data_IF_761659298514
#
_entry.id   IF_761659298514
#
_cell.length_a   1.000
_cell.length_b   1.000
_cell.length_c   1.000
_cell.angle_alpha   90.00
_cell.angle_beta   90.00
_cell.angle_gamma   90.00
#
_symmetry.space_group_name_H-M   'P 1'
#
loop_
_entity.id
_entity.type
_entity.pdbx_description
1 polymer ?
#
# COMPACT_ATOMS: atom_id res chain seq x y z
N UNK A 1 24.71 -0.21 -8.35
CA UNK A 1 23.78 -1.22 -8.45
C UNK A 1 22.85 -0.69 -7.17
N UNK A 2 21.41 0.09 -7.20
CA UNK A 2 20.38 0.25 -6.88
C UNK A 2 18.81 0.28 -6.93
N UNK A 3 18.89 -1.31 -7.07
CA UNK A 3 17.19 -1.35 -6.67
C UNK A 3 16.80 -0.62 -5.69
N UNK A 4 15.91 0.54 -5.31
CA UNK A 4 15.90 0.88 -4.43
C UNK A 4 14.22 0.65 -4.88
N UNK A 5 14.11 -0.54 -4.32
CA UNK A 5 12.55 -1.04 -4.12
C UNK A 5 11.97 0.06 -2.86
N UNK A 6 11.50 0.61 -3.51
CA UNK A 6 10.72 1.48 -2.09
C UNK A 6 10.12 0.46 -1.14
N UNK A 7 10.57 1.09 0.24
CA UNK A 7 10.67 0.33 1.38
C UNK A 7 9.22 -0.29 1.41
N UNK A 8 9.35 -1.67 2.14
CA UNK A 8 7.72 -2.31 2.16
C UNK A 8 6.55 -1.61 3.36
N UNK A 9 5.40 -1.18 2.38
CA UNK A 9 4.42 -0.86 2.96
C UNK A 9 3.98 -1.48 4.84
N UNK A 10 3.97 -0.56 5.54
CA UNK A 10 4.16 -1.11 7.08
C UNK A 10 1.89 -0.63 7.40
N UNK A 11 1.97 -1.30 8.27
CA UNK A 11 0.78 -0.95 8.91
C UNK A 11 0.67 1.22 9.60
N UNK A 12 -0.42 1.43 9.17
CA UNK A 12 -0.18 2.79 9.71
C UNK A 12 0.16 3.64 8.87
N UNK A 13 1.01 2.87 7.17
CA UNK A 13 1.28 3.75 6.07
C UNK A 13 -0.04 4.86 5.49
N UNK A 14 0.16 5.69 5.32
CA UNK A 14 -0.96 6.69 4.25
C UNK A 14 -0.56 6.27 3.00
N UNK A 15 -1.39 5.68 2.07
CA UNK A 15 -1.73 5.45 0.71
C UNK A 15 -2.16 6.57 -0.24
N UNK A 16 -2.00 6.22 -1.54
CA UNK A 16 -3.20 6.78 -2.24
C UNK A 16 -3.25 5.99 -3.79
N UNK A 17 -4.38 5.67 -4.15
CA UNK A 17 -4.98 4.94 -5.33
C UNK A 17 -5.24 6.14 -5.78
N UNK A 18 -5.57 5.32 -7.44
CA UNK A 18 -5.91 6.67 -8.73
C UNK A 18 -7.48 6.58 -8.30
N UNK A 19 -8.08 5.26 -8.09
CA UNK A 19 -9.38 5.19 -8.28
C UNK A 19 -10.01 5.17 -6.99
N UNK A 20 -9.17 5.09 -5.87
CA UNK A 20 -10.31 4.94 -4.23
C UNK A 20 -9.90 6.10 -3.20
N UNK A 21 -8.55 7.14 -4.05
CA UNK A 21 -8.14 8.14 -3.02
C UNK A 21 -6.75 7.64 -2.14
N UNK A 22 -7.51 8.86 -1.01
CA UNK A 22 -6.07 7.92 0.34
C UNK A 22 -6.77 7.39 1.18
N UNK A 23 -5.85 6.22 1.63
CA UNK A 23 -6.21 5.30 2.40
C UNK A 23 -5.59 4.66 3.41
N UNK A 24 -5.17 3.48 4.50
CA UNK A 24 -4.62 3.92 5.11
C UNK A 24 -4.07 2.06 5.52
N UNK A 25 -3.14 1.71 5.27
CA UNK A 25 -2.64 0.57 5.23
C UNK A 25 -2.96 -0.41 6.94
N UNK A 26 -3.76 -1.08 7.02
CA UNK A 26 -4.22 -1.73 8.56
C UNK A 26 -3.64 -3.24 8.55
N UNK A 27 -3.31 -4.00 7.29
CA UNK A 27 -2.69 -5.45 7.31
C UNK A 27 -1.40 -5.27 6.08
N UNK A 28 -0.43 -5.97 6.62
CA UNK A 28 0.04 -6.70 5.25
C UNK A 28 0.76 -7.96 5.46
N UNK A 29 0.18 -8.14 4.82
CA UNK A 29 0.20 -10.21 5.16
C UNK A 29 1.81 -10.72 3.72
N UNK A 30 2.88 -11.73 3.92
CA UNK A 30 3.38 -11.86 2.89
C UNK A 30 4.91 -11.11 2.69
N UNK A 31 5.34 -11.83 1.26
CA UNK A 31 6.78 -11.01 1.53
C UNK A 31 7.24 -11.02 -0.09
N UNK A 32 7.61 -10.16 0.06
CA UNK A 32 8.69 -9.98 -1.36
C UNK A 32 7.35 -9.76 -2.80
N UNK A 33 7.38 -10.71 -4.22
CA UNK A 33 6.86 -10.25 -4.77
C UNK A 33 4.85 -10.15 -4.94
N UNK A 34 5.14 -11.66 -3.46
CA UNK A 34 3.71 -11.96 -3.47
C UNK A 34 3.13 -11.30 -1.72
N UNK A 35 3.89 -10.07 -1.64
CA UNK A 35 2.94 -9.24 -0.34
C UNK A 35 1.91 -8.77 -1.03
N UNK A 36 0.84 -8.82 0.28
CA UNK A 36 -0.78 -8.51 -0.04
C UNK A 36 -0.75 -7.44 0.96
N UNK A 37 -1.17 -5.89 0.75
CA UNK A 37 -1.24 -5.03 1.41
C UNK A 37 -3.14 -4.76 1.68
N UNK A 38 -4.04 -4.95 2.72
CA UNK A 38 -4.90 -5.00 3.49
C UNK A 38 -5.28 -3.14 3.80
N UNK A 39 -5.63 -2.00 2.20
CA UNK A 39 -6.03 -0.76 2.67
C UNK A 39 -7.46 -0.71 2.87
N UNK A 40 -7.74 0.33 4.03
CA UNK A 40 -8.97 1.09 4.24
C UNK A 40 -9.03 2.50 3.70
N UNK A 41 -9.81 2.28 2.67
CA UNK A 41 -10.26 3.55 2.14
C UNK A 41 -11.35 4.39 2.29
N UNK A 42 -11.76 5.19 3.07
CA UNK A 42 -12.77 5.53 3.85
C UNK A 42 -14.07 6.14 3.22
N UNK A 43 -14.26 6.00 1.27
CA UNK A 43 -14.49 6.53 0.66
C UNK A 43 -15.57 5.15 0.28
N UNK A 44 -14.82 3.89 0.41
CA UNK A 44 -14.95 2.34 -0.15
C UNK A 44 -15.29 1.29 0.40
N UNK A 45 -14.30 1.17 1.80
CA UNK A 45 -13.93 0.05 2.91
C UNK A 45 -12.79 -0.16 2.33
N UNK A 46 -12.60 -1.86 2.51
CA UNK A 46 -11.29 -2.19 2.93
C UNK A 46 -10.96 -2.54 1.54
N UNK A 47 -9.89 -3.25 1.03
CA UNK A 47 -9.39 -3.29 -0.10
C UNK A 47 -7.72 -4.27 -0.06
N UNK A 48 -8.47 -5.37 -0.40
CA UNK A 48 -6.72 -6.15 -0.20
C UNK A 48 -6.07 -6.60 -1.97
N UNK A 49 -4.71 -5.72 -2.07
CA UNK A 49 -4.10 -5.28 -3.25
C UNK A 49 -2.54 -6.15 -2.96
N UNK A 50 -2.30 -6.49 -3.98
CA UNK A 50 -0.68 -7.18 -4.47
C UNK A 50 -0.25 -5.72 -4.32
N UNK A 51 1.25 -5.92 -3.24
CA UNK A 51 1.91 -4.74 -3.10
C UNK A 51 3.11 -4.65 -4.58
N UNK A 52 3.46 -5.47 -5.47
CA UNK A 52 4.24 -5.90 -6.37
C UNK A 52 3.25 -5.70 -7.91
N UNK A 53 1.84 -5.36 -7.75
CA UNK A 53 1.35 -5.27 -9.35
C UNK A 53 -0.08 -3.80 -8.78
N UNK A 54 -0.08 -3.54 -7.67
CA UNK A 54 -0.68 -2.28 -7.21
C UNK A 54 -0.52 -1.16 -7.71
N UNK A 55 -0.90 -0.07 -8.21
CA UNK A 55 -0.37 1.43 -8.31
C UNK A 55 -0.44 2.41 -7.28
N UNK A 56 0.01 1.94 -6.14
CA UNK A 56 -0.03 2.54 -5.24
C UNK A 56 1.39 3.41 -4.73
N UNK A 57 0.69 5.13 -4.20
CA UNK A 57 1.44 6.06 -4.12
C UNK A 57 1.71 5.98 -2.75
N UNK A 58 2.66 5.39 -2.09
CA UNK A 58 2.72 6.08 -0.58
C UNK A 58 2.61 7.59 -0.53
N UNK A 59 2.04 7.84 0.65
CA UNK A 59 2.12 9.02 1.31
C UNK A 59 3.55 9.67 1.88
N UNK A 60 4.31 10.09 1.93
CA UNK A 60 5.67 10.16 2.86
C UNK A 60 5.34 11.35 3.55
N UNK A 61 5.08 11.68 4.78
CA UNK A 61 4.21 12.39 5.83
C UNK A 61 5.93 13.07 6.04
N UNK A 62 6.50 13.67 5.22
CA UNK A 62 7.43 14.73 6.30
C UNK A 62 7.38 15.19 7.36
#
# INVERSE_FOLDING_TARGET
GSSEAAPPLKVGDDVRHASWGEGVVIDVEGTGDRAEATVRFPSVGEKRLLLAWAPLERIERV
#
